data_IF_735036665973
#
_entry.id   IF_735036665973
#
_cell.length_a   1.000
_cell.length_b   1.000
_cell.length_c   1.000
_cell.angle_alpha   90.00
_cell.angle_beta   90.00
_cell.angle_gamma   90.00
#
_symmetry.space_group_name_H-M   'P 1'
#
loop_
_entity.id
_entity.type
_entity.pdbx_description
1 polymer ?
#
# COMPACT_ATOMS: atom_id res chain seq x y z
N UNK A 1 4.65 87.42 4.10
CA UNK A 1 3.14 87.12 5.14
C UNK A 1 2.80 85.93 4.69
N UNK A 2 3.12 84.61 4.83
CA UNK A 2 2.88 83.86 5.98
C UNK A 2 1.25 84.29 6.17
N UNK A 3 1.10 83.18 5.99
CA UNK A 3 0.08 82.24 7.45
C UNK A 3 -0.03 80.31 6.75
N UNK A 4 0.48 79.80 7.40
CA UNK A 4 0.11 78.28 7.68
C UNK A 4 -0.91 78.42 9.53
N UNK A 5 -0.84 77.01 10.02
CA UNK A 5 -2.47 76.12 9.39
C UNK A 5 -3.50 76.61 10.81
N UNK A 6 -4.28 75.33 10.86
CA UNK A 6 -4.13 74.13 11.71
C UNK A 6 -4.34 72.91 10.94
N UNK A 7 -3.68 71.54 11.41
CA UNK A 7 -4.26 70.72 11.42
C UNK A 7 -5.17 70.19 13.02
N UNK A 8 -6.15 69.35 12.47
CA UNK A 8 -6.91 68.69 13.77
C UNK A 8 -7.68 67.52 13.30
N UNK A 9 -7.08 66.44 13.04
CA UNK A 9 -7.39 65.36 14.30
C UNK A 9 -8.40 64.00 13.77
N UNK A 10 -8.47 62.96 13.61
CA UNK A 10 -9.06 61.55 14.07
C UNK A 10 -10.45 61.47 13.88
N UNK A 11 -10.73 60.54 12.94
CA UNK A 11 -12.28 59.74 13.39
C UNK A 11 -11.70 58.18 12.73
N UNK A 12 -10.96 57.77 13.14
CA UNK A 12 -10.96 56.21 13.14
C UNK A 12 -12.22 55.64 13.57
N UNK A 13 -13.00 55.30 12.55
CA UNK A 13 -14.32 54.43 12.87
C UNK A 13 -13.67 53.16 13.45
N UNK A 14 -13.76 53.13 14.44
CA UNK A 14 -13.26 51.62 14.99
C UNK A 14 -14.46 51.00 14.95
N UNK A 15 -14.14 49.87 13.31
CA UNK A 15 -15.20 48.52 13.82
C UNK A 15 -14.47 47.37 14.94
N UNK A 16 -15.51 47.57 15.69
CA UNK A 16 -15.08 46.31 17.01
C UNK A 16 -14.39 45.69 16.59
N UNK A 17 -13.09 45.19 17.07
CA UNK A 17 -12.91 44.28 17.23
C UNK A 17 -13.32 43.41 18.34
N UNK A 18 -14.68 42.59 17.72
CA UNK A 18 -15.57 41.90 18.44
C UNK A 18 -14.33 40.23 18.45
N UNK A 19 -13.87 40.07 19.14
CA UNK A 19 -13.23 39.08 19.59
C UNK A 19 -14.26 38.07 19.28
N UNK A 20 -14.27 37.50 18.25
CA UNK A 20 -15.01 36.09 17.84
C UNK A 20 -13.71 35.23 17.96
N UNK A 21 -13.53 33.82 19.20
CA UNK A 21 -13.08 32.39 19.18
C UNK A 21 -13.54 32.19 18.42
N UNK A 22 -13.14 31.59 17.26
CA UNK A 22 -12.89 30.50 16.06
C UNK A 22 -11.39 30.23 15.74
N UNK A 23 -10.94 28.44 16.24
CA UNK A 23 -10.19 28.13 15.95
C UNK A 23 -10.30 28.08 13.95
N UNK A 24 -10.06 29.05 13.04
CA UNK A 24 -10.13 28.79 12.04
C UNK A 24 -9.25 27.19 11.58
N UNK A 25 -10.43 26.53 10.63
CA UNK A 25 -9.86 25.77 9.82
C UNK A 25 -8.86 25.99 9.11
N UNK A 26 -7.43 25.61 9.00
CA UNK A 26 -6.80 26.27 8.22
C UNK A 26 -7.13 25.55 6.60
N UNK A 27 -7.37 26.44 6.08
CA UNK A 27 -8.01 26.40 4.73
C UNK A 27 -7.11 27.09 3.78
N UNK A 28 -7.19 26.35 2.62
CA UNK A 28 -6.48 26.61 1.68
C UNK A 28 -6.18 28.53 1.56
N UNK A 29 -5.18 29.46 1.69
CA UNK A 29 -5.22 30.58 1.17
C UNK A 29 -5.27 30.96 -0.03
N UNK A 30 -5.86 32.14 -0.66
CA UNK A 30 -5.86 32.53 -1.56
C UNK A 30 -4.52 33.03 -2.23
N UNK A 31 -3.44 33.59 -1.54
CA UNK A 31 -2.16 33.52 -1.86
C UNK A 31 -1.71 31.80 -2.58
N UNK A 32 -2.09 30.77 -1.90
CA UNK A 32 -1.01 30.05 -1.66
C UNK A 32 -2.09 29.13 -3.21
N UNK A 33 -3.45 29.46 -2.97
CA UNK A 33 -3.71 28.86 -4.78
C UNK A 33 -3.07 29.99 -5.94
N UNK A 34 -2.75 30.81 -6.17
CA UNK A 34 -2.28 31.86 -7.05
C UNK A 34 -1.20 31.22 -7.25
N UNK A 35 -0.06 30.64 -6.03
CA UNK A 35 0.74 30.35 -6.21
C UNK A 35 1.67 28.69 -7.25
N UNK A 36 0.39 27.81 -6.81
CA UNK A 36 0.23 26.83 -7.04
C UNK A 36 -0.22 26.15 -8.80
N UNK A 37 -1.31 27.57 -8.66
CA UNK A 37 -1.78 27.79 -10.38
C UNK A 37 -1.54 28.78 -11.58
N UNK A 38 -1.00 29.47 -11.08
CA UNK A 38 -0.09 30.61 -12.04
C UNK A 38 1.25 30.00 -11.53
N UNK A 39 2.46 30.01 -10.93
CA UNK A 39 3.25 29.70 -10.93
C UNK A 39 4.11 28.69 -10.34
N UNK A 40 3.31 27.61 -10.26
CA UNK A 40 3.37 26.02 -10.29
C UNK A 40 4.89 25.88 -9.01
N UNK A 41 4.76 26.92 -8.01
CA UNK A 41 5.58 26.90 -6.97
C UNK A 41 4.84 27.44 -5.66
N UNK A 42 5.02 26.36 -4.58
CA UNK A 42 3.77 26.29 -3.81
C UNK A 42 4.62 25.33 -2.82
N UNK A 43 6.02 25.26 -2.38
CA UNK A 43 7.02 24.25 -1.57
C UNK A 43 6.17 24.78 -0.21
N UNK A 44 5.34 23.76 0.90
CA UNK A 44 5.11 24.27 2.18
C UNK A 44 3.95 25.04 2.05
N UNK A 45 3.22 25.22 1.46
CA UNK A 45 1.82 25.84 1.22
C UNK A 45 0.72 25.11 1.61
N UNK A 46 -0.07 26.07 2.07
CA UNK A 46 -1.23 25.82 2.64
C UNK A 46 -2.18 25.71 1.84
N UNK A 47 -2.95 24.56 1.16
CA UNK A 47 -3.50 24.17 0.39
C UNK A 47 -4.47 23.02 1.38
N UNK A 48 -4.82 23.09 2.17
CA UNK A 48 -6.19 21.95 2.54
C UNK A 48 -7.62 22.69 2.77
N UNK A 49 -8.32 21.55 2.42
CA UNK A 49 -9.54 21.52 1.71
C UNK A 49 -9.62 22.47 0.16
N UNK A 50 -8.53 23.04 -0.40
CA UNK A 50 -8.40 23.31 -1.48
C UNK A 50 -9.22 22.42 -2.79
N UNK A 51 -10.07 23.45 -3.44
CA UNK A 51 -10.92 23.12 -4.88
C UNK A 51 -9.62 22.83 -5.82
N UNK A 52 -9.37 21.93 -6.37
CA UNK A 52 -7.84 21.90 -7.32
C UNK A 52 -8.52 20.58 -8.59
N UNK A 53 -10.30 20.60 -8.45
CA UNK A 53 -10.98 19.75 -9.63
C UNK A 53 -10.19 20.15 -10.79
N UNK A 54 -9.68 18.98 -11.75
CA UNK A 54 -9.03 19.33 -12.98
C UNK A 54 -7.49 20.17 -13.69
N UNK A 55 -7.19 21.09 -11.85
CA UNK A 55 -6.35 21.72 -12.43
C UNK A 55 -4.93 21.34 -12.78
N UNK A 56 -4.35 22.27 -13.96
CA UNK A 56 -3.31 21.86 -14.43
C UNK A 56 -2.17 22.09 -13.36
N UNK A 57 -1.15 21.27 -12.99
CA UNK A 57 -0.39 21.16 -12.11
C UNK A 57 1.32 20.59 -12.34
N UNK A 58 1.29 20.51 -13.47
CA UNK A 58 2.41 19.42 -14.58
C UNK A 58 3.65 20.34 -13.50
N UNK A 59 4.84 19.60 -13.48
CA UNK A 59 5.51 19.75 -13.39
C UNK A 59 5.45 20.87 -11.73
N UNK A 60 4.68 21.08 -11.06
CA UNK A 60 4.49 21.79 -10.21
C UNK A 60 4.93 21.94 -8.61
N UNK A 61 6.15 22.60 -8.26
CA UNK A 61 6.59 22.28 -6.90
C UNK A 61 6.08 22.68 -5.48
N UNK A 62 5.26 21.17 -5.22
CA UNK A 62 5.03 21.05 -4.22
C UNK A 62 5.03 20.68 -3.00
N UNK A 63 6.56 20.39 -2.96
CA UNK A 63 6.94 19.68 -1.85
C UNK A 63 6.86 20.17 -0.42
N UNK A 64 6.60 19.18 0.51
CA UNK A 64 6.05 19.49 1.76
C UNK A 64 4.96 20.32 1.78
N UNK A 65 3.68 20.57 0.56
CA UNK A 65 2.86 21.01 0.63
C UNK A 65 1.76 20.54 1.79
N UNK A 66 0.91 21.11 2.03
CA UNK A 66 -0.43 21.22 3.04
C UNK A 66 -1.28 20.85 2.36
N UNK A 67 -2.00 19.34 2.00
CA UNK A 67 -3.01 18.94 0.83
C UNK A 67 -4.29 18.78 1.82
N UNK A 68 -4.15 18.21 3.27
CA UNK A 68 -5.05 17.56 3.57
C UNK A 68 -6.47 17.77 3.46
N UNK A 69 -7.33 16.69 2.99
CA UNK A 69 -8.30 16.63 2.35
C UNK A 69 -8.88 18.02 0.97
N UNK A 70 -8.38 18.17 0.16
CA UNK A 70 -8.42 18.77 -1.18
C UNK A 70 -8.86 17.86 -1.84
N UNK A 71 -9.82 18.52 -2.71
CA UNK A 71 -9.98 17.88 -4.18
C UNK A 71 -9.17 18.43 -5.41
N UNK A 72 -8.67 16.96 -5.74
CA UNK A 72 -7.46 17.40 -7.16
C UNK A 72 -8.13 16.56 -7.50
N UNK A 73 -9.58 15.72 -7.71
CA UNK A 73 -10.06 14.71 -8.90
C UNK A 73 -9.76 15.20 -10.64
N UNK A 74 -9.17 14.45 -11.24
CA UNK A 74 -9.04 14.54 -12.76
C UNK A 74 -7.94 15.71 -12.87
N UNK A 75 -7.46 16.40 -11.34
CA UNK A 75 -6.23 16.89 -11.70
C UNK A 75 -4.85 16.29 -12.65
N UNK A 76 -3.92 17.47 -13.52
CA UNK A 76 -2.87 17.27 -14.17
C UNK A 76 -1.58 17.27 -13.17
N UNK A 77 -1.54 16.28 -12.85
CA UNK A 77 0.35 16.03 -11.52
C UNK A 77 1.25 16.05 -12.50
N UNK A 78 1.65 15.36 -14.04
CA UNK A 78 2.49 15.11 -14.56
C UNK A 78 3.74 16.00 -14.41
N UNK A 79 4.60 15.00 -13.47
CA UNK A 79 6.62 15.64 -13.28
C UNK A 79 6.58 16.45 -12.07
N UNK A 80 5.08 16.56 -11.38
CA UNK A 80 5.35 17.10 -10.02
C UNK A 80 5.90 16.87 -9.34
N UNK A 81 6.36 17.41 -8.17
CA UNK A 81 7.25 17.14 -7.00
C UNK A 81 6.56 17.56 -5.65
N UNK A 82 6.01 16.37 -5.11
CA UNK A 82 5.26 16.15 -3.90
C UNK A 82 5.83 15.51 -2.78
N UNK A 83 7.13 16.01 -3.01
CA UNK A 83 7.98 14.97 -2.17
C UNK A 83 7.66 15.81 -0.50
N UNK A 84 7.32 14.80 0.70
CA UNK A 84 7.05 15.17 1.69
C UNK A 84 5.62 15.73 2.05
N UNK A 85 4.88 15.97 1.18
CA UNK A 85 3.42 16.58 0.86
C UNK A 85 2.31 15.38 1.92
N UNK A 86 1.14 16.23 2.55
CA UNK A 86 0.82 15.74 3.15
C UNK A 86 -0.59 15.39 2.40
N UNK A 87 -1.02 14.67 1.74
CA UNK A 87 -2.25 14.43 1.14
C UNK A 87 -2.77 13.65 1.70
N UNK A 88 -2.98 13.29 3.19
CA UNK A 88 -4.03 12.63 3.66
C UNK A 88 -5.45 12.99 3.70
N UNK A 89 -6.76 11.97 3.38
CA UNK A 89 -8.04 12.51 3.01
C UNK A 89 -8.35 13.36 1.74
N UNK A 90 -7.05 13.50 0.31
CA UNK A 90 -7.17 14.11 -0.58
C UNK A 90 -7.69 13.11 -1.77
N UNK A 91 -8.90 13.65 -2.43
CA UNK A 91 -9.65 13.03 -3.50
C UNK A 91 -8.59 13.41 -4.69
N UNK A 92 -7.54 12.25 -5.63
CA UNK A 92 -7.02 12.62 -6.41
C UNK A 92 -7.87 11.28 -7.50
N UNK A 93 -8.99 10.94 -7.48
CA UNK A 93 -9.57 10.63 -8.41
C UNK A 93 -9.43 10.55 -10.13
N UNK A 94 -9.04 9.83 -10.57
CA UNK A 94 -8.98 10.22 -12.05
C UNK A 94 -7.41 10.67 -12.84
N UNK A 95 -7.27 11.43 -11.71
CA UNK A 95 -5.90 12.45 -11.74
C UNK A 95 -4.75 11.60 -12.33
N UNK A 96 -3.66 12.52 -13.43
CA UNK A 96 -2.32 11.82 -13.80
C UNK A 96 -1.63 12.21 -12.99
N UNK A 97 -0.94 11.73 -12.57
CA UNK A 97 0.34 11.56 -11.96
C UNK A 97 1.70 11.21 -12.34
N UNK A 98 1.77 11.12 -13.87
CA UNK A 98 2.92 10.12 -14.61
C UNK A 98 4.52 10.98 -14.20
N UNK A 99 5.10 10.14 -13.92
CA UNK A 99 6.58 10.50 -13.14
C UNK A 99 6.82 12.00 -11.81
N UNK A 100 5.96 11.85 -11.45
CA UNK A 100 5.55 12.33 -10.20
C UNK A 100 6.32 12.17 -9.07
N UNK A 101 7.16 12.62 -8.69
CA UNK A 101 7.69 12.30 -7.17
C UNK A 101 6.99 12.38 -5.59
N UNK A 102 6.19 11.22 -5.66
CA UNK A 102 5.91 11.35 -4.00
C UNK A 102 6.46 10.75 -3.07
N UNK A 103 7.76 10.54 -3.24
CA UNK A 103 8.64 10.10 -1.97
C UNK A 103 8.38 10.70 -0.45
N UNK A 104 8.63 10.29 0.17
CA UNK A 104 8.12 11.01 1.94
C UNK A 104 6.67 11.64 2.13
N UNK A 105 6.03 11.45 1.13
CA UNK A 105 4.25 11.70 1.21
C UNK A 105 3.73 11.16 1.75
N UNK A 106 2.33 11.82 2.58
CA UNK A 106 1.55 11.17 3.39
C UNK A 106 0.38 10.94 2.94
N UNK A 107 0.12 9.75 2.26
CA UNK A 107 -1.53 9.36 1.53
C UNK A 107 -2.33 8.72 2.13
N UNK A 108 -2.12 8.75 3.42
CA UNK A 108 -3.57 7.56 4.13
C UNK A 108 -4.74 8.67 3.81
N UNK A 109 -5.69 7.59 3.82
CA UNK A 109 -7.05 7.89 3.75
C UNK A 109 -6.97 8.65 1.71
N UNK A 110 -5.96 8.79 0.86
CA UNK A 110 -5.91 9.48 -0.32
C UNK A 110 -6.66 8.41 -0.56
N UNK A 111 -7.69 9.17 -2.21
CA UNK A 111 -8.48 8.37 -3.62
C UNK A 111 -7.86 8.96 -4.69
N UNK A 112 -6.83 7.30 -4.99
CA UNK A 112 -6.47 7.47 -5.75
C UNK A 112 -7.51 6.60 -6.68
N UNK A 113 -8.17 6.27 -7.00
CA UNK A 113 -8.90 5.65 -7.90
C UNK A 113 -8.49 6.11 -9.09
N UNK A 114 -9.02 4.77 -10.10
CA UNK A 114 -8.59 5.09 -11.41
C UNK A 114 -7.52 6.48 -12.19
N UNK A 115 -6.47 6.58 -11.04
CA UNK A 115 -5.54 7.09 -11.64
C UNK A 115 -3.87 6.61 -12.48
N UNK A 116 -3.62 7.30 -12.97
CA UNK A 116 -2.13 7.42 -13.43
C UNK A 116 -1.11 7.21 -12.91
N UNK A 117 -0.35 6.65 -12.44
CA UNK A 117 1.04 6.99 -11.74
C UNK A 117 2.07 6.14 -12.28
N UNK A 118 1.70 6.06 -13.74
CA UNK A 118 3.04 5.42 -14.39
C UNK A 118 4.31 6.07 -14.21
N UNK A 119 5.34 5.45 -14.09
CA UNK A 119 6.62 5.98 -13.78
C UNK A 119 6.85 6.80 -12.14
N UNK A 120 5.67 7.10 -11.45
CA UNK A 120 5.52 7.72 -10.31
C UNK A 120 6.31 7.24 -9.63
N UNK A 121 7.07 8.34 -8.43
CA UNK A 121 8.29 7.95 -7.42
C UNK A 121 7.41 7.33 -5.78
N UNK A 122 7.80 6.66 -5.81
CA UNK A 122 6.69 6.25 -4.15
C UNK A 122 7.52 5.46 -3.58
N UNK A 123 7.35 5.66 -2.60
CA UNK A 123 8.41 4.74 -1.10
C UNK A 123 7.48 3.51 -1.06
N UNK A 124 8.27 2.57 -0.83
CA UNK A 124 7.72 1.39 -0.30
C UNK A 124 6.00 1.10 0.53
N UNK A 125 5.59 0.54 0.06
CA UNK A 125 4.16 0.73 0.77
C UNK A 125 3.60 1.90 1.57
N UNK A 126 3.83 2.89 0.78
CA UNK A 126 3.05 4.15 0.76
C UNK A 126 1.85 4.79 0.75
N UNK A 127 1.30 3.29 -0.04
CA UNK A 127 -0.01 3.28 -0.85
C UNK A 127 -0.65 2.29 0.13
N UNK A 128 -0.59 1.46 1.46
CA UNK A 128 -1.63 0.63 1.89
C UNK A 128 -2.79 1.42 2.57
N UNK A 129 -2.39 2.69 2.92
CA UNK A 129 -3.42 3.19 3.94
C UNK A 129 -4.20 4.18 2.75
N UNK A 130 -4.22 4.00 1.27
CA UNK A 130 -4.98 4.97 0.23
C UNK A 130 -6.08 3.70 -0.62
N UNK A 131 -6.54 4.67 -1.76
CA UNK A 131 -7.73 3.75 -2.25
C UNK A 131 -6.73 4.11 -3.55
N UNK A 132 -6.42 2.94 -4.00
CA UNK A 132 -5.53 3.03 -5.19
C UNK A 132 -6.41 1.88 -6.14
N UNK A 133 -8.04 1.39 -6.12
CA UNK A 133 -8.55 0.38 -6.51
C UNK A 133 -8.15 1.04 -8.27
N UNK A 134 -7.87 0.01 -8.92
CA UNK A 134 -8.02 0.51 -10.80
C UNK A 134 -6.68 1.41 -10.99
N UNK A 135 -6.12 2.16 -10.23
CA UNK A 135 -5.28 2.86 -10.49
C UNK A 135 -4.35 2.29 -11.38
N UNK A 136 -3.41 2.77 -12.27
CA UNK A 136 -2.14 2.41 -13.47
C UNK A 136 -0.90 2.75 -13.02
N UNK A 137 -0.25 2.36 -13.20
CA UNK A 137 1.45 2.17 -13.22
C UNK A 137 1.86 2.08 -11.85
N UNK A 138 1.03 1.21 -11.04
CA UNK A 138 1.84 1.00 -9.51
C UNK A 138 2.72 0.28 -9.88
N UNK A 139 4.34 -0.04 -9.64
CA UNK A 139 5.05 -0.87 -9.94
C UNK A 139 4.78 -1.61 -8.85
N UNK A 140 5.15 -3.01 -8.88
CA UNK A 140 4.92 -4.25 -7.95
C UNK A 140 6.12 -3.93 -6.34
N UNK A 141 6.70 -3.13 -6.54
CA UNK A 141 7.74 -2.84 -5.49
C UNK A 141 6.91 -1.68 -4.48
N UNK A 142 5.96 -1.20 -4.76
CA UNK A 142 5.43 -0.13 -4.16
C UNK A 142 4.24 -0.46 -3.06
N UNK A 143 3.94 -2.14 -3.37
CA UNK A 143 2.67 -2.86 -2.58
C UNK A 143 3.50 -3.51 -1.51
N UNK A 144 2.89 -3.09 -0.37
CA UNK A 144 3.27 -3.21 1.24
C UNK A 144 3.05 -4.84 1.16
N UNK A 145 3.48 -5.91 2.38
CA UNK A 145 3.81 -6.71 2.67
C UNK A 145 2.31 -7.86 2.58
N UNK A 146 1.15 -7.11 3.39
CA UNK A 146 -0.18 -7.23 3.64
C UNK A 146 -1.20 -7.51 2.21
N UNK A 147 -0.45 -6.12 1.16
CA UNK A 147 -1.25 -6.91 -0.32
C UNK A 147 -0.64 -7.41 -0.73
N UNK A 148 0.96 -7.87 -1.03
CA UNK A 148 0.97 -9.24 -1.72
C UNK A 148 0.74 -10.42 -1.29
N UNK A 149 0.61 -10.13 0.21
CA UNK A 149 0.57 -11.67 0.64
C UNK A 149 -1.57 -11.88 0.34
N UNK A 150 -2.53 -10.80 0.49
CA UNK A 150 -3.75 -11.21 0.01
C UNK A 150 -3.99 -11.10 -1.28
N UNK A 151 -2.93 -10.58 -2.60
CA UNK A 151 -3.40 -10.80 -3.60
C UNK A 151 -2.46 -12.39 -4.01
N UNK A 152 -1.69 -13.05 -3.02
CA UNK A 152 -1.51 -14.31 -2.88
C UNK A 152 -2.42 -14.95 -2.64
N UNK A 153 -3.56 -15.02 -1.35
CA UNK A 153 -4.18 -15.57 -1.25
C UNK A 153 -5.52 -15.44 -1.97
N UNK A 154 -5.72 -15.00 -3.03
CA UNK A 154 -6.64 -14.26 -3.84
C UNK A 154 -6.51 -15.13 -5.01
N UNK A 155 -5.49 -15.64 -5.12
CA UNK A 155 -5.26 -16.28 -6.12
C UNK A 155 -5.35 -17.70 -5.96
N UNK A 156 -4.55 -18.25 -4.62
CA UNK A 156 -4.51 -19.54 -4.54
C UNK A 156 -5.86 -19.89 -4.48
N UNK A 157 -6.83 -19.37 -3.63
CA UNK A 157 -8.03 -19.42 -3.41
C UNK A 157 -8.79 -19.55 -5.23
N UNK A 158 -8.32 -18.78 -6.13
CA UNK A 158 -9.17 -19.33 -7.52
C UNK A 158 -8.30 -20.26 -8.12
N UNK A 159 -7.06 -20.91 -7.74
CA UNK A 159 -6.80 -22.07 -8.58
C UNK A 159 -5.48 -21.74 -8.82
N UNK A 160 -5.36 -20.59 -8.94
CA UNK A 160 -4.19 -19.59 -9.62
C UNK A 160 -2.97 -20.16 -9.25
N UNK A 161 -2.40 -21.01 -8.52
CA UNK A 161 -1.07 -21.31 -7.52
C UNK A 161 0.02 -20.78 -8.11
N UNK A 162 0.37 -21.03 -9.70
CA UNK A 162 1.99 -20.03 -10.17
C UNK A 162 1.59 -18.60 -9.92
N UNK A 163 0.68 -18.27 -9.91
CA UNK A 163 0.29 -16.60 -9.62
C UNK A 163 0.60 -16.29 -8.36
N UNK A 164 -0.21 -17.07 -7.40
CA UNK A 164 0.01 -17.19 -5.69
C UNK A 164 1.56 -17.39 -5.40
N UNK A 165 2.35 -17.96 -5.70
CA UNK A 165 3.30 -18.38 -5.70
C UNK A 165 4.28 -16.61 -6.11
N UNK A 166 4.40 -16.23 -7.16
CA UNK A 166 4.75 -14.91 -7.39
C UNK A 166 4.18 -13.51 -6.69
N UNK A 167 3.23 -13.78 -6.03
CA UNK A 167 2.76 -12.43 -4.70
C UNK A 167 3.63 -13.07 -3.81
N UNK A 168 3.48 -14.30 -3.46
CA UNK A 168 4.03 -14.61 -1.62
C UNK A 168 5.38 -14.20 -1.97
N UNK A 169 6.53 -14.48 -2.41
CA UNK A 169 7.47 -14.60 -3.01
C UNK A 169 7.92 -13.09 -2.79
N UNK A 170 7.22 -11.73 -3.50
CA UNK A 170 6.82 -10.64 -3.38
C UNK A 170 7.19 -10.46 -1.82
N UNK A 171 6.01 -10.68 -1.31
CA UNK A 171 5.67 -10.52 0.38
C UNK A 171 6.62 -10.71 1.17
N UNK A 172 7.56 -11.58 1.03
CA UNK A 172 8.44 -12.72 1.64
C UNK A 172 9.63 -11.87 1.17
N UNK A 173 9.63 -11.07 0.47
CA UNK A 173 11.11 -10.29 -0.07
C UNK A 173 10.92 -8.97 0.61
N UNK A 174 9.49 -8.62 1.29
CA UNK A 174 9.26 -7.64 1.86
C UNK A 174 9.05 -7.78 3.48
N UNK A 175 9.23 -8.95 3.92
CA UNK A 175 8.96 -9.13 5.34
C UNK A 175 9.22 -10.50 5.51
N UNK A 176 10.81 -11.32 5.21
CA UNK A 176 11.46 -12.62 5.37
C UNK A 176 11.27 -13.23 6.81
N UNK A 177 10.75 -12.59 7.41
CA UNK A 177 10.16 -13.39 9.00
C UNK A 177 8.94 -13.79 8.82
N UNK A 178 8.08 -13.70 7.94
CA UNK A 178 6.64 -13.81 8.23
C UNK A 178 6.06 -14.88 7.74
N UNK A 179 6.58 -16.36 9.10
CA UNK A 179 6.43 -17.72 8.57
C UNK A 179 5.50 -18.26 7.89
N UNK A 180 4.02 -17.29 8.31
CA UNK A 180 2.67 -17.71 8.03
C UNK A 180 2.55 -17.64 6.15
N UNK A 181 3.31 -16.32 5.50
CA UNK A 181 3.82 -16.94 3.99
C UNK A 181 4.41 -17.65 3.36
N UNK A 182 5.44 -18.09 4.08
CA UNK A 182 6.48 -19.32 3.68
C UNK A 182 5.19 -20.71 3.72
N UNK A 183 4.16 -20.48 4.62
CA UNK A 183 3.59 -21.58 4.76
C UNK A 183 2.45 -21.92 3.45
N UNK A 184 2.05 -20.63 2.89
CA UNK A 184 1.21 -20.29 2.47
C UNK A 184 1.96 -20.35 0.38
N UNK A 185 3.19 -20.11 0.49
CA UNK A 185 3.84 -20.24 -0.75
C UNK A 185 4.36 -21.78 -1.07
N UNK A 186 4.75 -22.45 0.33
CA UNK A 186 5.17 -23.84 0.21
C UNK A 186 3.27 -24.72 -0.20
N UNK A 187 2.42 -24.12 0.29
CA UNK A 187 0.77 -25.18 -0.41
C UNK A 187 0.62 -24.64 -1.84
N UNK A 188 0.94 -23.54 -1.98
CA UNK A 188 1.12 -22.88 -3.74
C UNK A 188 1.91 -23.90 -4.58
N UNK A 189 3.21 -24.47 -3.72
CA UNK A 189 4.02 -25.04 -4.74
C UNK A 189 3.10 -26.37 -4.53
N UNK A 190 3.48 -26.60 -3.65
CA UNK A 190 2.83 -28.80 -3.53
C UNK A 190 1.51 -28.63 -4.68
N UNK A 191 0.77 -27.82 -4.25
CA UNK A 191 -0.53 -27.90 -5.53
C UNK A 191 0.34 -27.51 -7.32
N UNK A 192 1.07 -27.16 -7.20
CA UNK A 192 1.53 -27.10 -8.56
C UNK A 192 2.76 -28.63 -8.77
N UNK A 193 2.92 -29.43 -7.51
CA UNK A 193 4.07 -30.71 -7.76
C UNK A 193 5.17 -30.24 -7.94
N UNK A 194 5.50 -29.17 -7.19
CA UNK A 194 6.68 -28.24 -6.81
C UNK A 194 7.04 -28.98 -5.69
N UNK A 195 7.28 -30.27 -4.49
CA UNK A 195 6.81 -30.40 -3.70
C UNK A 195 8.54 -30.79 -2.65
N UNK A 196 9.54 -30.36 -3.77
CA UNK A 196 11.01 -30.17 -2.96
C UNK A 196 10.82 -28.58 -2.63
N UNK A 197 10.27 -27.71 -2.97
CA UNK A 197 10.49 -26.55 -3.09
C UNK A 197 9.33 -26.10 -1.92
N UNK A 198 7.92 -26.83 -2.14
CA UNK A 198 7.10 -26.67 -1.47
C UNK A 198 7.91 -27.34 0.44
N UNK A 199 8.47 -28.75 0.41
CA UNK A 199 9.12 -28.94 1.91
C UNK A 199 9.94 -28.28 2.42
N UNK A 200 10.61 -27.25 1.11
CA UNK A 200 11.76 -26.03 1.78
C UNK A 200 11.21 -24.90 2.70
N UNK A 201 10.32 -24.60 2.26
CA UNK A 201 9.10 -23.57 2.34
C UNK A 201 8.66 -23.83 3.45
N UNK A 202 7.70 -25.14 3.97
CA UNK A 202 7.63 -25.42 5.05
C UNK A 202 8.56 -25.40 6.14
N UNK A 203 9.93 -26.24 5.76
CA UNK A 203 10.82 -26.34 6.96
C UNK A 203 11.40 -25.02 7.59
N UNK A 204 11.50 -23.82 6.85
CA UNK A 204 11.67 -22.66 6.73
C UNK A 204 10.67 -22.29 7.79
N UNK A 205 9.31 -22.15 7.44
CA UNK A 205 8.87 -21.79 8.09
C UNK A 205 8.39 -22.77 9.62
N UNK A 206 9.15 -23.42 9.69
CA UNK A 206 8.93 -24.45 11.26
C UNK A 206 9.90 -24.15 11.32
N UNK A 207 11.69 -23.35 11.20
CA UNK A 207 12.37 -22.59 11.75
C UNK A 207 12.10 -21.51 12.53
N UNK A 208 11.51 -20.91 11.71
CA UNK A 208 10.25 -19.44 12.20
C UNK A 208 9.62 -19.51 13.29
N UNK A 209 8.64 -20.79 13.44
CA UNK A 209 7.98 -20.67 14.52
C UNK A 209 8.99 -21.37 16.02
N UNK A 210 9.67 -22.24 15.58
CA UNK A 210 10.54 -22.48 16.84
C UNK A 210 11.05 -21.16 16.92
N UNK A 211 11.67 -20.29 16.77
CA UNK A 211 12.42 -19.10 16.91
C UNK A 211 11.21 -18.24 17.84
N UNK A 212 10.04 -18.18 17.62
CA UNK A 212 8.83 -17.94 18.20
C UNK A 212 8.65 -18.32 19.73
N UNK A 213 9.19 -19.36 19.72
CA UNK A 213 8.81 -20.40 20.90
C UNK A 213 7.29 -21.13 20.31
N UNK A 214 6.96 -21.23 19.40
CA UNK A 214 6.02 -22.49 19.04
C UNK A 214 6.65 -23.62 18.43
N UNK A 215 6.82 -24.44 19.48
CA UNK A 215 7.35 -25.65 19.29
C UNK A 215 6.57 -26.58 18.36
N UNK A 216 5.26 -26.61 18.73
CA UNK A 216 3.90 -27.44 18.11
C UNK A 216 4.07 -27.05 16.80
N UNK A 217 3.78 -26.07 16.23
CA UNK A 217 3.74 -25.50 14.85
C UNK A 217 4.79 -26.16 14.24
N UNK A 218 5.79 -25.61 14.95
CA UNK A 218 7.34 -26.22 14.42
C UNK A 218 7.69 -28.01 13.84
N UNK A 219 7.56 -28.54 15.01
CA UNK A 219 7.30 -29.92 14.32
C UNK A 219 6.25 -30.43 13.60
N UNK A 220 5.15 -29.84 13.41
CA UNK A 220 4.10 -29.68 12.45
C UNK A 220 4.52 -29.60 11.17
N UNK A 221 5.19 -28.88 11.22
CA UNK A 221 5.84 -28.17 9.61
C UNK A 221 7.03 -28.81 9.05
N UNK A 222 7.65 -29.39 10.12
CA UNK A 222 8.65 -30.52 9.57
C UNK A 222 8.11 -31.61 9.67
N UNK A 223 7.20 -32.28 9.93
CA UNK A 223 6.22 -33.27 9.62
C UNK A 223 5.70 -33.41 8.59
N UNK A 224 4.96 -32.16 8.14
CA UNK A 224 4.34 -32.13 6.87
C UNK A 224 5.34 -31.66 5.90
N UNK A 225 6.10 -31.29 5.43
CA UNK A 225 7.78 -31.26 4.53
C UNK A 225 7.97 -32.39 4.46
N UNK A 226 8.69 -33.24 5.81
CA UNK A 226 8.47 -34.65 5.57
C UNK A 226 8.08 -35.42 5.20
N UNK A 227 6.85 -35.75 4.82
CA UNK A 227 5.56 -35.99 4.29
C UNK A 227 5.45 -35.76 2.86
N UNK A 228 6.00 -34.40 2.45
CA UNK A 228 5.21 -34.09 1.03
C UNK A 228 6.97 -34.73 -0.09
N UNK A 229 7.99 -35.36 0.93
CA UNK A 229 8.69 -35.91 0.22
C UNK A 229 9.31 -37.18 0.11
N UNK A 230 8.55 -38.07 0.91
CA UNK A 230 8.62 -39.15 1.48
C UNK A 230 8.02 -40.14 0.58
N UNK A 231 9.39 -40.89 -0.18
CA UNK A 231 9.40 -41.66 -0.92
C UNK A 231 8.23 -42.64 -0.52
N UNK A 232 7.58 -43.37 -2.13
CA UNK A 232 5.94 -43.98 -1.70
C UNK A 232 5.91 -44.80 -1.57
N UNK A 233 5.49 -45.56 -0.49
CA UNK A 233 4.72 -47.14 -0.01
C UNK A 233 3.46 -47.29 -1.06
N UNK A 234 4.04 -48.42 -2.02
CA UNK A 234 2.65 -48.72 -2.82
C UNK A 234 1.05 -48.76 -1.56
N UNK A 235 0.47 -48.10 -1.97
CA UNK A 235 -1.27 -48.13 -2.09
C UNK A 235 -1.61 -49.13 -2.93
N UNK A 236 -2.07 -50.44 -2.62
CA UNK A 236 -2.98 -51.37 -3.05
C UNK A 236 -4.15 -51.11 -3.73
N UNK A 237 -4.39 -50.20 -4.69
CA UNK A 237 -5.20 -49.98 -5.04
C UNK A 237 -5.61 -48.48 -6.25
N UNK A 238 -4.96 -48.99 -7.59
CA UNK A 238 -4.63 -47.06 -8.49
C UNK A 238 -3.73 -46.74 -8.95
N UNK A 239 -3.32 -47.67 -10.13
CA UNK A 239 -2.52 -47.03 -11.36
C UNK A 239 -2.51 -45.90 -12.13
N UNK A 240 -2.50 -44.72 -11.13
CA UNK A 240 -2.74 -43.40 -11.45
C UNK A 240 -1.25 -42.73 -11.23
N UNK A 241 -0.64 -41.79 -11.86
CA UNK A 241 0.63 -40.93 -11.43
C UNK A 241 -0.55 -39.81 -10.39
N UNK A 242 -1.55 -39.27 -10.80
CA UNK A 242 -2.20 -38.25 -10.30
C UNK A 242 -2.28 -39.19 -8.28
N UNK A 243 -3.29 -40.19 -8.47
CA UNK A 243 -3.03 -40.37 -7.06
C UNK A 243 -2.11 -40.66 -5.79
N UNK A 244 -0.63 -41.21 -6.69
CA UNK A 244 0.39 -40.78 -5.92
C UNK A 244 0.82 -39.32 -5.37
N UNK A 245 0.51 -38.59 -5.97
CA UNK A 245 0.76 -37.55 -5.70
C UNK A 245 -0.16 -36.50 -4.44
N UNK A 246 -1.83 -37.01 -4.87
CA UNK A 246 -2.46 -36.51 -3.99
C UNK A 246 -2.57 -37.39 -2.69
N UNK A 247 -1.50 -38.72 -2.37
CA UNK A 247 -1.50 -38.95 -1.31
C UNK A 247 -0.29 -38.45 -0.08
N UNK A 248 0.62 -38.01 -0.22
CA UNK A 248 1.75 -37.50 0.00
C UNK A 248 1.39 -35.88 0.72
N UNK A 249 0.80 -35.29 -0.39
CA UNK A 249 0.37 -33.81 -0.18
C UNK A 249 -0.98 -33.49 0.50
N UNK A 250 -2.08 -34.61 0.44
CA UNK A 250 -2.92 -34.99 1.52
C UNK A 250 -2.57 -35.18 3.10
N UNK A 251 -2.01 -35.82 3.05
CA UNK A 251 -1.08 -36.18 4.30
C UNK A 251 -0.63 -34.99 4.95
N UNK A 252 0.51 -34.05 4.51
CA UNK A 252 1.00 -33.22 4.84
C UNK A 252 0.04 -32.07 5.71
N UNK A 253 -0.87 -32.04 4.27
CA UNK A 253 -1.49 -30.68 4.64
C UNK A 253 -2.99 -30.80 5.93
N UNK A 254 -3.13 -32.20 6.08
CA UNK A 254 -3.86 -32.53 7.24
C UNK A 254 -3.30 -32.31 8.83
N UNK A 255 -1.90 -32.30 8.45
CA UNK A 255 -0.96 -32.20 9.95
C UNK A 255 -0.94 -30.57 10.20
N UNK A 256 -1.05 -30.35 8.98
CA UNK A 256 -0.80 -28.51 8.96
C UNK A 256 -2.45 -27.49 9.04
N UNK A 257 -3.40 -28.65 8.91
CA UNK A 257 -4.74 -28.11 8.69
C UNK A 257 -5.26 -26.57 9.33
N UNK A 258 -4.90 -26.20 10.82
CA UNK A 258 -4.89 -24.85 11.27
C UNK A 258 -4.31 -24.05 10.48
N UNK A 259 -3.31 -24.29 10.42
CA UNK A 259 -2.24 -23.51 10.06
C UNK A 259 -1.88 -23.19 8.28
N UNK A 260 -2.38 -24.30 7.73
CA UNK A 260 -3.06 -23.95 6.59
C UNK A 260 -4.49 -22.87 6.37
N UNK A 261 -5.41 -23.10 6.84
CA UNK A 261 -6.23 -22.58 7.16
C UNK A 261 -6.13 -21.04 7.56
N UNK A 262 -5.24 -20.60 8.00
CA UNK A 262 -4.88 -19.55 8.45
C UNK A 262 -4.02 -18.58 7.53
N UNK A 263 -3.18 -19.64 6.94
CA UNK A 263 -2.06 -18.86 6.08
C UNK A 263 -3.28 -18.77 4.39
N UNK A 264 -4.27 -18.88 4.31
CA UNK A 264 -4.95 -18.47 3.63
C UNK A 264 -6.46 -17.98 3.68
N UNK A 265 -5.97 -16.58 4.79
CA UNK A 265 -6.94 -15.79 5.22
C UNK A 265 -6.04 -14.59 4.94
N UNK A 266 -6.91 -13.47 4.52
CA UNK A 266 -5.90 -12.30 4.24
C UNK A 266 -5.58 -11.77 5.38
N UNK A 267 -4.51 -11.10 5.55
CA UNK A 267 -3.99 -9.97 6.55
C UNK A 267 -4.61 -8.27 6.34
N UNK A 268 -4.47 -7.88 7.34
CA UNK A 268 -5.17 -6.96 7.96
C UNK A 268 -4.29 -5.61 6.73
N UNK A 269 -4.97 -4.91 6.26
CA UNK A 269 -4.25 -3.41 5.36
C UNK A 269 -3.96 -2.36 5.77
#
# INVERSE_FOLDING_TARGET
MRHHPPALWCLVAGAAITSALHGAALAASPEALVRALEQRRCERCQLQDADLVQADLREARLRGAQLQRANLSGARLDGADLRGANLSDTSLAGASLRGADLRGSLLIGTDLRDCDLSGALLDPASLNRSHWQQARGIATGSQGYAELHNAGVNAAQAGRHAEAERWFSGAIQQLPNAAITWVARGISRAEQGNVSLAAQDLRYAGQLYKAMGDQEQAQALDQAATLLVAPNTPSKGGNGLGSKLLGGAMAAFKVIAPLAAKAMLPAPL
#
